data_IF_307506138529
#
_entry.id   IF_307506138529
#
_cell.length_a   1.000
_cell.length_b   1.000
_cell.length_c   1.000
_cell.angle_alpha   90.00
_cell.angle_beta   90.00
_cell.angle_gamma   90.00
#
_symmetry.space_group_name_H-M   'P 1'
#
loop_
_entity.id
_entity.type
_entity.pdbx_description
1 polymer ?
#
# COMPACT_ATOMS: atom_id res chain seq x y z
N UNK A 1 -14.12 -8.80 -8.96
CA UNK A 1 -12.48 -8.65 -7.49
C UNK A 1 -13.02 -9.72 -6.55
N UNK A 2 -12.46 -10.55 -5.93
CA UNK A 2 -12.92 -10.70 -5.23
C UNK A 2 -13.13 -9.74 -3.86
N UNK A 3 -13.83 -10.16 -2.70
CA UNK A 3 -14.22 -9.29 -1.54
C UNK A 3 -12.60 -9.23 -0.86
N UNK A 4 -11.95 -8.19 -0.44
CA UNK A 4 -10.78 -7.72 0.25
C UNK A 4 -10.77 -8.04 1.78
N UNK A 5 -10.69 -9.21 2.85
CA UNK A 5 -10.64 -9.58 3.56
C UNK A 5 -9.56 -9.39 4.94
N UNK A 6 -8.50 -8.41 4.53
CA UNK A 6 -8.02 -8.49 5.47
C UNK A 6 -6.33 -7.47 4.90
N UNK A 7 -6.09 -6.61 5.95
CA UNK A 7 -4.69 -5.78 5.19
C UNK A 7 -3.73 -6.01 6.60
N UNK A 8 -2.59 -7.14 5.94
CA UNK A 8 -1.22 -6.51 7.30
C UNK A 8 -0.07 -5.55 6.35
N UNK A 9 0.44 -4.91 7.32
CA UNK A 9 1.71 -4.41 6.92
C UNK A 9 2.85 -5.15 7.44
N UNK A 10 3.89 -5.80 6.54
CA UNK A 10 4.77 -6.01 6.74
C UNK A 10 6.14 -5.08 6.96
N UNK A 11 6.61 -4.83 7.85
CA UNK A 11 7.28 -3.06 8.20
C UNK A 11 8.33 -3.79 8.74
N UNK A 12 9.85 -3.16 8.26
CA UNK A 12 10.93 -2.98 8.90
C UNK A 12 11.00 -2.12 10.21
N UNK A 13 12.02 -2.78 10.95
CA UNK A 13 12.15 -2.33 12.74
C UNK A 13 12.41 -0.91 12.44
N UNK A 14 11.60 -0.16 13.49
CA UNK A 14 11.60 1.06 13.54
C UNK A 14 10.27 1.66 12.48
N UNK A 15 10.02 1.10 12.19
CA UNK A 15 8.48 1.69 10.98
C UNK A 15 7.22 1.49 11.56
N UNK A 16 6.72 1.25 13.11
CA UNK A 16 5.75 0.73 13.93
C UNK A 16 4.81 2.20 13.76
N UNK A 17 5.24 2.95 13.83
CA UNK A 17 4.38 4.50 14.06
C UNK A 17 3.51 4.21 12.88
N UNK A 18 3.63 3.92 11.90
CA UNK A 18 2.57 3.47 10.79
C UNK A 18 1.34 3.08 10.48
N UNK A 19 1.14 1.76 12.04
CA UNK A 19 0.21 1.21 12.47
C UNK A 19 -0.38 2.12 13.32
N UNK A 20 -0.02 3.23 14.02
CA UNK A 20 -0.85 3.62 14.70
C UNK A 20 -1.54 5.03 13.80
N UNK A 21 -0.64 5.81 12.91
CA UNK A 21 -1.18 6.24 12.38
C UNK A 21 -2.26 5.82 11.22
N UNK A 22 -1.95 4.52 10.43
CA UNK A 22 -3.36 4.08 10.17
C UNK A 22 -4.31 3.83 10.50
N UNK A 23 -4.26 3.02 12.53
CA UNK A 23 -5.88 3.42 13.29
C UNK A 23 -6.37 4.67 13.56
N UNK A 24 -5.63 5.71 13.37
CA UNK A 24 -6.23 7.37 13.35
C UNK A 24 -6.30 7.63 12.00
N UNK A 25 -6.37 6.51 11.22
CA UNK A 25 -7.08 7.03 9.82
C UNK A 25 -5.87 7.85 8.90
N UNK A 26 -4.54 8.32 8.96
CA UNK A 26 -4.07 9.44 8.21
C UNK A 26 -3.10 9.04 7.21
N UNK A 27 -2.41 10.00 6.49
CA UNK A 27 -1.48 9.13 5.59
C UNK A 27 -0.26 9.19 6.37
N UNK A 28 0.38 7.98 5.64
CA UNK A 28 1.60 7.77 6.43
C UNK A 28 2.31 7.09 5.51
N UNK A 29 4.13 7.12 5.47
CA UNK A 29 4.60 6.13 4.69
C UNK A 29 5.42 4.93 5.56
N UNK A 30 5.63 4.29 4.84
CA UNK A 30 6.71 2.97 5.92
C UNK A 30 7.78 2.22 5.19
N UNK A 31 8.68 2.01 5.39
CA UNK A 31 9.62 1.01 4.92
C UNK A 31 8.94 -0.79 4.85
N UNK A 32 8.85 -1.16 3.97
CA UNK A 32 8.39 -2.38 3.92
C UNK A 32 7.09 -3.08 2.65
N UNK A 33 6.77 -3.97 3.30
CA UNK A 33 5.46 -4.23 2.08
C UNK A 33 4.05 -4.32 2.59
N UNK A 34 3.19 -4.25 2.01
CA UNK A 34 1.83 -4.13 2.61
C UNK A 34 0.89 -5.37 1.65
N UNK A 35 0.31 -6.38 2.43
CA UNK A 35 -0.31 -7.59 1.78
C UNK A 35 -1.83 -7.22 1.86
N UNK A 36 -2.42 -7.88 0.69
CA UNK A 36 -3.77 -7.53 0.79
C UNK A 36 -4.35 -8.82 0.29
N UNK A 37 -5.28 -9.31 1.71
CA UNK A 37 -5.53 -11.30 1.43
C UNK A 37 -7.75 -10.79 1.37
N UNK A 38 -7.87 -11.72 0.21
CA UNK A 38 -9.01 -11.90 -0.25
C UNK A 38 -10.06 -12.94 0.22
N UNK A 39 -11.16 -12.86 -0.14
CA UNK A 39 -12.06 -13.73 0.63
C UNK A 39 -12.18 -15.11 -0.12
N UNK A 40 -10.93 -15.33 -1.31
CA UNK A 40 -10.62 -16.53 -2.07
C UNK A 40 -9.29 -17.18 -1.54
N UNK A 41 -8.83 -16.46 -0.49
CA UNK A 41 -7.69 -16.75 0.18
C UNK A 41 -6.61 -16.75 -0.80
N UNK A 42 -7.11 -15.53 -1.44
CA UNK A 42 -5.69 -15.06 -2.91
C UNK A 42 -4.61 -14.06 -1.99
N UNK A 43 -3.47 -13.74 -2.15
CA UNK A 43 -2.71 -13.28 -1.83
C UNK A 43 -2.67 -11.49 -2.27
N UNK A 44 -1.98 -10.58 -2.06
CA UNK A 44 -1.55 -9.57 -3.10
C UNK A 44 -0.37 -8.89 -2.15
N UNK A 45 0.67 -8.75 -2.78
CA UNK A 45 1.90 -8.50 -1.95
C UNK A 45 1.94 -6.78 -2.95
N UNK A 46 2.21 -5.74 -2.18
CA UNK A 46 2.26 -4.18 -2.45
C UNK A 46 3.72 -3.85 -2.15
N UNK A 47 5.07 -3.49 -2.67
CA UNK A 47 6.10 -2.69 -2.19
C UNK A 47 6.53 -1.74 -3.29
N UNK A 48 7.37 -1.28 -3.06
CA UNK A 48 8.53 -0.40 -4.19
C UNK A 48 9.09 -1.03 -4.98
N UNK A 49 9.62 -1.14 -5.97
CA UNK A 49 10.54 -1.90 -6.75
C UNK A 49 11.20 -0.88 -8.36
N UNK A 50 12.04 -1.76 -8.70
CA UNK A 50 12.81 -1.25 -9.57
C UNK A 50 12.42 -0.62 -10.77
N UNK A 51 11.35 -1.65 -11.28
CA UNK A 51 10.66 -0.98 -12.55
C UNK A 51 9.28 -1.12 -12.72
N UNK A 52 8.74 -0.04 -13.40
CA UNK A 52 9.05 0.27 -14.47
C UNK A 52 9.80 1.15 -14.80
N UNK A 53 10.39 1.92 -13.39
CA UNK A 53 10.87 2.75 -13.13
C UNK A 53 11.60 2.83 -11.98
N UNK A 54 12.59 3.33 -11.60
CA UNK A 54 13.55 3.12 -10.02
C UNK A 54 12.33 3.37 -8.93
N UNK A 55 11.91 3.26 -8.22
CA UNK A 55 10.90 3.43 -6.67
C UNK A 55 9.59 3.16 -7.36
N UNK A 56 9.19 2.19 -8.64
CA UNK A 56 8.09 2.20 -8.90
C UNK A 56 7.04 1.71 -7.64
N UNK A 57 5.84 1.18 -7.44
CA UNK A 57 5.23 0.60 -6.64
C UNK A 57 4.76 -0.65 -7.72
N UNK A 58 5.11 -1.86 -6.81
CA UNK A 58 5.05 -3.03 -7.69
C UNK A 58 3.86 -4.10 -6.97
N UNK A 59 3.41 -4.88 -7.81
CA UNK A 59 2.35 -5.84 -7.39
C UNK A 59 2.63 -7.58 -7.65
N UNK A 60 2.55 -8.30 -7.02
CA UNK A 60 3.16 -9.71 -7.05
C UNK A 60 2.19 -10.67 -5.87
N UNK A 61 1.76 -11.76 -6.70
CA UNK A 61 1.08 -12.75 -5.71
C UNK A 61 2.28 -13.51 -4.53
N UNK A 62 3.38 -13.10 -4.50
CA UNK A 62 4.32 -13.58 -3.46
C UNK A 62 5.37 -12.36 -3.12
N UNK A 63 5.83 -12.44 -1.97
CA UNK A 63 6.72 -11.45 -1.82
C UNK A 63 7.70 -11.17 -2.27
N UNK A 64 7.87 -10.02 -2.56
CA UNK A 64 9.05 -9.55 -3.18
C UNK A 64 9.65 -8.05 -2.94
N UNK A 65 9.49 -7.66 -1.93
CA UNK A 65 10.38 -6.97 -1.07
C UNK A 65 11.42 -7.71 -0.52
N UNK A 66 12.92 -7.07 -0.67
CA UNK A 66 14.39 -7.27 -0.06
C UNK A 66 14.36 -8.89 0.71
N UNK A 67 14.80 -9.56 -0.12
CA UNK A 67 14.20 -11.34 -0.30
C UNK A 67 14.77 -11.85 1.14
N UNK A 68 16.08 -10.45 1.97
CA UNK A 68 16.30 -11.33 3.71
C UNK A 68 16.29 -10.28 4.19
N UNK A 69 14.83 -9.38 4.13
CA UNK A 69 14.72 -8.32 4.99
C UNK A 69 13.85 -8.88 6.05
N UNK A 70 14.54 -8.54 7.35
CA UNK A 70 13.63 -8.74 8.62
C UNK A 70 11.92 -8.05 8.76
N UNK A 71 11.05 -8.71 8.59
CA UNK A 71 9.88 -7.66 8.16
C UNK A 71 9.25 -8.36 9.60
N UNK A 72 8.11 -7.42 10.40
CA UNK A 72 7.45 -7.70 11.33
C UNK A 72 6.07 -7.63 10.81
N UNK A 73 5.01 -8.84 11.12
CA UNK A 73 3.70 -8.36 9.97
C UNK A 73 3.03 -7.80 11.44
N UNK A 74 1.98 -6.87 11.01
CA UNK A 74 0.98 -6.06 11.82
C UNK A 74 -0.56 -5.99 10.82
N UNK A 75 -1.49 -6.58 11.48
CA UNK A 75 -2.95 -6.42 11.22
C UNK A 75 -3.20 -5.23 11.44
N UNK A 76 -3.79 -4.69 10.17
CA UNK A 76 -4.06 -2.89 10.47
C UNK A 76 -5.82 -3.07 9.70
N UNK A 77 -6.30 -4.17 9.46
CA UNK A 77 -7.51 -4.18 8.96
C UNK A 77 -8.96 -3.53 9.84
N UNK A 78 -9.01 -3.55 10.64
CA UNK A 78 -9.09 -2.63 11.58
C UNK A 78 -9.13 -1.20 11.74
N UNK A 79 -7.98 -0.71 11.06
CA UNK A 79 -7.67 0.21 11.28
C UNK A 79 -9.00 1.31 10.64
N UNK A 80 -8.50 3.09 11.22
CA UNK A 80 -9.24 3.95 10.60
C UNK A 80 -9.42 3.99 9.02
N UNK A 81 -8.07 3.92 8.02
CA UNK A 81 -7.62 3.76 7.25
C UNK A 81 -8.56 3.10 5.95
N UNK A 82 -8.54 1.88 6.27
CA UNK A 82 -8.74 0.90 5.32
C UNK A 82 -10.53 0.35 5.78
N UNK A 83 -10.55 1.21 6.79
CA UNK A 83 -12.44 0.30 7.21
C UNK A 83 -13.37 0.27 6.46
N UNK A 84 -13.54 1.06 5.42
CA UNK A 84 -14.12 1.36 4.04
C UNK A 84 -13.53 0.39 3.14
N UNK A 85 -12.68 -0.09 2.89
CA UNK A 85 -12.65 -1.32 1.82
C UNK A 85 -12.65 -2.87 2.73
N UNK A 86 -12.67 -3.11 3.45
CA UNK A 86 -12.69 -4.00 4.01
C UNK A 86 -14.11 -4.57 3.97
N UNK A 87 -14.21 -5.65 3.49
CA UNK A 87 -15.66 -6.60 2.95
C UNK A 87 -16.23 -6.03 1.80
N UNK A 88 -15.66 -5.41 0.92
CA UNK A 88 -15.77 -4.74 -0.53
C UNK A 88 -15.16 -5.22 -1.55
N UNK A 89 -16.16 -5.72 -3.08
CA UNK A 89 -15.06 -5.82 -3.49
C UNK A 89 -14.38 -4.78 -3.97
N UNK A 90 -13.05 -5.00 -4.17
CA UNK A 90 -11.82 -3.49 -4.47
C UNK A 90 -11.60 -4.24 -5.91
N UNK A 91 -10.77 -3.05 -6.66
CA UNK A 91 -10.17 -2.85 -7.74
C UNK A 91 -9.11 -2.28 -7.69
N UNK A 92 -7.84 -2.76 -8.28
CA UNK A 92 -6.37 -1.96 -8.24
C UNK A 92 -6.39 -1.67 -9.59
N UNK A 93 -5.80 -0.38 -9.48
CA UNK A 93 -5.23 0.17 -10.67
C UNK A 93 -3.99 1.53 -10.59
N UNK A 94 -3.03 0.51 -11.77
CA UNK A 94 -1.98 2.15 -11.81
C UNK A 94 -2.89 3.74 -12.43
N UNK A 95 -2.14 4.38 -11.67
CA UNK A 95 -2.77 5.80 -12.32
C UNK A 95 -1.88 6.39 -13.70
N UNK A 96 -0.50 5.45 -13.85
CA UNK A 96 -0.22 6.11 -14.73
C UNK A 96 1.02 4.85 -15.13
N UNK A 97 1.96 4.52 -16.02
CA UNK A 97 2.72 3.95 -16.59
C UNK A 97 3.93 3.94 -16.22
N UNK A 98 4.18 4.87 -14.82
CA UNK A 98 5.35 5.04 -14.55
C UNK A 98 5.06 4.16 -12.99
N UNK A 99 3.84 3.95 -12.77
CA UNK A 99 3.78 2.97 -11.81
C UNK A 99 3.83 3.91 -9.97
N UNK A 100 3.97 4.53 -10.14
CA UNK A 100 4.24 5.28 -9.12
C UNK A 100 2.89 5.78 -8.13
N UNK A 101 1.73 5.13 -8.29
CA UNK A 101 0.40 5.31 -7.40
C UNK A 101 0.06 4.02 -8.28
N UNK A 102 -0.96 3.51 -7.44
CA UNK A 102 -1.67 2.45 -7.09
C UNK A 102 -3.11 2.15 -6.39
N UNK A 103 -4.08 2.69 -7.27
CA UNK A 103 -5.50 3.03 -6.86
C UNK A 103 -5.77 1.34 -6.27
N UNK A 104 -6.15 1.86 -5.03
CA UNK A 104 -7.25 0.61 -4.36
C UNK A 104 -8.59 1.19 -4.03
N UNK A 105 -9.62 0.85 -4.99
CA UNK A 105 -11.00 1.25 -4.85
C UNK A 105 -11.81 0.15 -4.90
N UNK A 106 -12.96 0.91 -4.24
CA UNK A 106 -14.30 0.09 -4.17
C UNK A 106 -15.26 1.24 -4.28
N UNK A 107 -16.57 0.64 -4.45
CA UNK A 107 -17.98 1.79 -4.65
C UNK A 107 -18.01 2.73 -3.67
N UNK A 108 -17.69 2.78 -2.47
CA UNK A 108 -17.63 3.71 -1.40
C UNK A 108 -16.46 4.56 -1.09
N UNK A 109 -15.23 3.69 -1.40
CA UNK A 109 -14.10 4.56 -0.91
C UNK A 109 -12.88 3.86 -1.82
N UNK A 110 -11.49 5.33 -1.78
CA UNK A 110 -10.61 4.91 -3.03
C UNK A 110 -9.70 4.85 -1.92
N UNK A 111 -8.72 4.66 -1.64
CA UNK A 111 -7.26 4.42 -0.92
C UNK A 111 -5.96 4.72 -2.47
N UNK A 112 -5.11 5.40 -2.06
CA UNK A 112 -3.50 5.55 -3.05
C UNK A 112 -2.56 4.49 -2.11
N UNK A 113 -1.72 4.17 -2.76
CA UNK A 113 -0.30 3.76 -2.67
C UNK A 113 0.88 4.23 -3.26
N UNK A 114 1.78 4.80 -3.04
CA UNK A 114 2.43 6.14 -3.31
C UNK A 114 3.63 5.29 -3.01
N UNK A 115 4.89 5.82 -4.66
CA UNK A 115 5.97 6.04 -3.91
C UNK A 115 6.58 7.83 -3.37
N UNK A 116 5.24 8.25 -2.87
CA UNK A 116 5.46 9.56 -2.29
C UNK A 116 6.08 10.22 -0.90
N UNK A 117 6.84 10.50 -0.38
CA UNK A 117 7.33 10.64 0.78
C UNK A 117 7.75 11.78 0.93
N UNK A 118 6.79 12.42 2.13
CA UNK A 118 7.07 13.36 2.94
C UNK A 118 7.34 15.00 1.69
N UNK A 119 6.32 14.90 0.62
CA UNK A 119 6.46 15.66 -0.54
C UNK A 119 7.42 15.41 -1.67
N UNK A 120 7.74 14.27 -1.69
CA UNK A 120 9.01 14.12 -2.88
C UNK A 120 8.66 12.78 -3.26
N UNK A 121 8.55 12.47 -4.52
CA UNK A 121 8.58 11.23 -5.89
C UNK A 121 9.70 10.66 -5.34
N UNK A 122 9.90 8.98 -5.87
CA UNK A 122 11.31 8.30 -5.80
C UNK A 122 11.46 7.62 -4.58
N UNK A 123 10.08 7.49 -3.82
CA UNK A 123 10.55 7.53 -2.07
C UNK A 123 10.76 5.87 -2.15
N UNK A 124 11.86 5.19 -1.47
CA UNK A 124 12.35 3.97 -0.83
C UNK A 124 11.27 3.30 0.13
N UNK A 125 9.92 3.94 0.13
CA UNK A 125 8.94 3.26 1.40
C UNK A 125 7.46 3.56 0.55
N UNK A 126 6.57 2.96 1.16
CA UNK A 126 4.77 3.14 0.62
C UNK A 126 4.33 4.19 1.45
N UNK A 127 3.68 4.85 1.00
CA UNK A 127 2.71 5.80 1.09
C UNK A 127 1.30 5.29 1.02
N UNK A 128 0.48 5.47 2.02
CA UNK A 128 -0.78 5.01 1.95
C UNK A 128 -1.70 6.90 2.23
N UNK A 129 -2.26 6.91 0.96
CA UNK A 129 -2.95 8.43 1.29
C UNK A 129 -4.60 8.22 0.91
N UNK A 130 -5.26 9.44 1.04
CA UNK A 130 -6.52 9.33 0.73
C UNK A 130 -7.02 9.88 -0.15
N UNK A 131 -5.69 11.17 -0.67
CA UNK A 131 -5.92 12.33 -1.70
C UNK A 131 -4.98 11.75 -2.81
N UNK A 132 -4.82 12.08 -4.11
CA UNK A 132 -3.93 11.93 -4.69
C UNK A 132 -2.48 12.83 -4.56
N UNK A 133 -1.21 12.61 -4.33
CA UNK A 133 -0.56 12.97 -4.28
C UNK A 133 -0.42 14.54 -5.68
N UNK A 134 0.36 15.24 -5.23
CA UNK A 134 0.88 16.22 -5.75
C UNK A 134 1.60 16.15 -7.45
N UNK A 135 1.00 16.27 -8.62
CA UNK A 135 1.17 15.64 -9.55
C UNK A 135 2.64 15.61 -10.05
N UNK A 136 3.18 13.93 -10.38
CA UNK A 136 4.16 13.89 -10.88
C UNK A 136 4.72 15.02 -11.66
N UNK A 137 6.02 15.70 -12.04
CA UNK A 137 6.21 16.97 -12.72
C UNK A 137 5.61 18.00 -13.03
N UNK A 138 4.72 18.74 -12.23
CA UNK A 138 3.89 20.04 -11.61
C UNK A 138 4.97 21.01 -11.38
#
# INVERSE_FOLDING_TARGET
MPKLTAICYRLLQGEESAVDAAADGETHDFGGELVLTFQDGQRLFVSWVGEPVQYAIGTSDASHFLQDAALTDFDVSASAIWADLINQDVSLRFAAPENQVLEVSSPTARLMLCSYERGHWWADEVTVCKEAPAPYGA
#
